data_IF_480750135909
#
_entry.id   IF_480750135909
#
_cell.length_a   1.000
_cell.length_b   1.000
_cell.length_c   1.000
_cell.angle_alpha   90.00
_cell.angle_beta   90.00
_cell.angle_gamma   90.00
#
_symmetry.space_group_name_H-M   'P 1'
#
loop_
_entity.id
_entity.type
_entity.pdbx_description
1 polymer ?
#
# COMPACT_ATOMS: atom_id res chain seq x y z
N UNK A 1 5.71 26.36 23.59
CA UNK A 1 6.13 24.88 23.24
C UNK A 1 4.59 24.32 23.13
N UNK A 2 3.42 24.86 22.66
CA UNK A 2 2.31 24.22 22.73
C UNK A 2 1.78 23.22 21.79
N UNK A 3 2.48 22.44 20.91
CA UNK A 3 2.81 22.01 19.92
C UNK A 3 2.61 20.17 20.11
N UNK A 4 2.91 20.00 21.37
CA UNK A 4 2.73 18.50 21.29
C UNK A 4 1.06 18.06 21.43
N UNK A 5 0.58 18.14 22.76
CA UNK A 5 -0.75 18.02 22.49
C UNK A 5 -1.46 17.33 21.35
N UNK A 6 -2.13 18.64 20.72
CA UNK A 6 -3.23 18.84 19.40
C UNK A 6 -2.24 17.93 18.63
N UNK A 7 -0.96 18.00 18.05
CA UNK A 7 -0.35 17.15 17.14
C UNK A 7 -1.00 15.46 17.60
N UNK A 8 -0.47 15.38 18.64
CA UNK A 8 -0.46 13.93 19.28
C UNK A 8 -1.61 13.21 19.53
N UNK A 9 -3.25 14.26 19.29
CA UNK A 9 -4.56 14.10 19.31
C UNK A 9 -4.82 14.23 17.94
N UNK A 10 -4.24 15.13 17.03
CA UNK A 10 -4.73 14.11 15.56
C UNK A 10 -4.07 13.33 14.97
N UNK A 11 -2.98 13.10 15.39
CA UNK A 11 -2.33 11.42 15.04
C UNK A 11 -3.33 10.29 15.07
N UNK A 12 -3.79 10.29 17.00
CA UNK A 12 -4.03 9.39 17.41
C UNK A 12 -5.62 9.09 16.57
N UNK A 13 -6.05 10.09 16.28
CA UNK A 13 -7.77 10.23 15.50
C UNK A 13 -7.15 9.88 13.86
N UNK A 14 -6.77 10.47 13.68
CA UNK A 14 -6.07 9.67 12.11
C UNK A 14 -5.84 8.18 11.98
N UNK A 15 -5.18 8.30 13.00
CA UNK A 15 -4.66 6.62 13.31
C UNK A 15 -5.82 5.74 13.78
N UNK A 16 -6.54 5.82 14.65
CA UNK A 16 -8.16 5.42 14.93
C UNK A 16 -9.25 5.48 13.16
N UNK A 17 -9.23 6.43 12.80
CA UNK A 17 -10.16 6.45 11.33
C UNK A 17 -9.47 5.43 10.58
N UNK A 18 -8.07 5.22 10.44
CA UNK A 18 -7.42 4.23 9.53
C UNK A 18 -8.06 2.80 9.50
N UNK A 19 -7.81 2.69 10.98
CA UNK A 19 -8.34 1.34 11.23
C UNK A 19 -9.62 1.31 11.50
N UNK A 20 -10.64 2.28 11.70
CA UNK A 20 -12.03 1.62 11.57
C UNK A 20 -12.40 1.33 10.25
N UNK A 21 -11.96 2.21 8.80
CA UNK A 21 -11.73 2.19 7.59
C UNK A 21 -11.26 0.89 7.38
N UNK A 22 -10.17 0.43 8.05
CA UNK A 22 -9.68 -0.89 7.39
C UNK A 22 -10.54 -2.17 8.18
N UNK A 23 -11.28 -1.89 9.26
CA UNK A 23 -12.24 -3.06 9.84
C UNK A 23 -13.24 -3.10 9.05
N UNK A 24 -13.65 -1.52 8.63
CA UNK A 24 -14.80 -1.80 8.29
C UNK A 24 -14.86 -2.52 5.69
N UNK A 25 -13.89 -2.82 5.65
CA UNK A 25 -13.52 -3.18 4.35
C UNK A 25 -13.42 -4.07 4.73
N UNK A 26 -12.96 -4.78 5.76
CA UNK A 26 -12.71 -6.43 6.25
C UNK A 26 -14.24 -7.42 5.96
N UNK A 27 -14.74 -6.26 7.01
CA UNK A 27 -16.04 -6.79 7.35
C UNK A 27 -17.07 -6.82 5.58
N UNK A 28 -17.08 -6.05 5.23
CA UNK A 28 -17.57 -5.98 4.35
C UNK A 28 -17.53 -6.69 3.05
N UNK A 29 -15.62 -7.73 2.99
CA UNK A 29 -15.00 -8.25 2.29
C UNK A 29 -15.46 -9.57 2.37
N UNK A 30 -15.67 -10.03 4.02
CA UNK A 30 -16.23 -11.37 4.86
C UNK A 30 -17.78 -11.45 4.35
N UNK A 31 -18.29 -10.52 4.37
CA UNK A 31 -19.95 -10.41 3.84
C UNK A 31 -20.21 -11.06 2.55
N UNK A 32 -19.32 -10.35 1.72
CA UNK A 32 -19.19 -11.01 0.09
C UNK A 32 -19.50 -12.32 0.51
N UNK A 33 -19.86 -13.35 -0.67
CA UNK A 33 -20.29 -14.51 -1.41
C UNK A 33 -19.47 -14.64 -2.41
N UNK A 34 -18.35 -13.21 -2.65
CA UNK A 34 -17.93 -13.25 -4.18
C UNK A 34 -16.96 -14.30 -4.08
N UNK A 35 -15.57 -14.43 -5.29
CA UNK A 35 -14.63 -15.08 -5.59
C UNK A 35 -13.61 -13.95 -4.82
N UNK A 36 -13.23 -14.57 -3.44
CA UNK A 36 -11.98 -13.50 -3.40
C UNK A 36 -11.08 -13.64 -4.31
N UNK A 37 -10.19 -12.65 -4.27
CA UNK A 37 -9.12 -12.27 -5.56
C UNK A 37 -7.77 -12.54 -4.23
N UNK A 38 -6.75 -13.48 -4.18
CA UNK A 38 -5.63 -13.27 -3.56
C UNK A 38 -4.39 -13.37 -4.53
N UNK A 39 -3.54 -11.78 -3.84
CA UNK A 39 -2.51 -11.97 -4.06
C UNK A 39 -1.20 -11.31 -3.20
N UNK A 40 0.12 -10.97 -4.18
CA UNK A 40 1.01 -10.17 -3.13
C UNK A 40 1.86 -9.99 -3.95
N UNK A 41 2.32 -9.28 -4.07
CA UNK A 41 3.98 -8.33 -4.78
C UNK A 41 5.06 -9.10 -3.40
N UNK A 42 6.40 -9.16 -4.14
CA UNK A 42 7.40 -9.30 -3.80
C UNK A 42 8.27 -8.36 -4.57
N UNK A 43 9.38 -7.08 -3.90
CA UNK A 43 9.95 -6.56 -4.67
C UNK A 43 11.59 -7.10 -3.95
N UNK A 44 12.17 -7.55 -5.37
CA UNK A 44 13.59 -8.46 -5.70
C UNK A 44 14.75 -7.63 -6.27
N UNK A 45 15.45 -6.67 -5.24
CA UNK A 45 15.69 -5.22 -5.79
C UNK A 45 14.41 -4.66 -6.68
N UNK A 46 15.06 -3.57 -7.43
CA UNK A 46 14.42 -3.19 -8.51
C UNK A 46 13.25 -3.37 -9.16
N UNK A 47 12.75 -4.74 -9.22
CA UNK A 47 12.21 -5.78 -9.90
C UNK A 47 11.05 -6.00 -8.88
N UNK A 48 9.80 -5.97 -9.48
CA UNK A 48 8.27 -6.25 -8.38
C UNK A 48 7.84 -7.19 -9.23
N UNK A 49 7.42 -8.61 -8.34
CA UNK A 49 6.90 -9.90 -8.52
C UNK A 49 5.66 -9.82 -8.51
N UNK A 50 5.13 -10.13 -8.99
CA UNK A 50 3.49 -9.71 -8.92
C UNK A 50 3.25 -11.66 -8.81
N UNK A 51 2.45 -12.14 -8.20
CA UNK A 51 1.23 -13.19 -7.98
C UNK A 51 0.33 -13.01 -7.02
N UNK A 52 -1.24 -13.62 -7.99
CA UNK A 52 -2.13 -13.17 -7.52
C UNK A 52 -3.66 -14.29 -8.31
N UNK A 53 -4.85 -14.48 -8.02
CA UNK A 53 -5.51 -15.16 -8.89
C UNK A 53 -7.07 -14.77 -8.44
N UNK A 54 -7.92 -14.34 -9.31
CA UNK A 54 -9.05 -13.21 -9.18
C UNK A 54 -9.67 -12.26 -9.76
N UNK A 55 -10.79 -11.54 -10.08
CA UNK A 55 -10.97 -10.45 -10.41
C UNK A 55 -10.21 -9.34 -10.36
N UNK A 56 -9.30 -9.16 -9.34
CA UNK A 56 -8.67 -8.46 -8.89
C UNK A 56 -7.39 -8.21 -9.21
N UNK A 57 -6.75 -9.52 -9.62
CA UNK A 57 -5.32 -9.51 -9.90
C UNK A 57 -4.81 -8.58 -11.12
N UNK A 58 -5.37 -7.91 -11.67
CA UNK A 58 -5.34 -7.20 -13.17
C UNK A 58 -4.53 -5.87 -12.23
N UNK A 59 -5.79 -5.49 -11.28
CA UNK A 59 -5.45 -4.30 -10.54
C UNK A 59 -3.69 -4.45 -10.29
N UNK A 60 -3.76 -5.36 -8.77
CA UNK A 60 -2.40 -5.73 -8.14
C UNK A 60 -1.24 -5.71 -9.20
N UNK A 61 -1.26 -6.20 -10.52
CA UNK A 61 -0.12 -5.99 -11.33
C UNK A 61 0.06 -4.57 -11.75
N UNK A 62 -0.74 -3.80 -12.04
CA UNK A 62 -0.93 -2.69 -12.89
C UNK A 62 -0.20 -1.80 -11.67
N UNK A 63 -0.83 -1.72 -10.09
CA UNK A 63 -0.30 -0.83 -9.27
C UNK A 63 1.14 -1.64 -8.74
N UNK A 64 1.51 -2.60 -9.09
CA UNK A 64 3.08 -3.21 -8.70
C UNK A 64 3.90 -2.69 -9.66
N UNK A 65 3.61 -2.57 -11.15
CA UNK A 65 4.56 -2.09 -12.13
C UNK A 65 4.59 -0.36 -11.98
N UNK A 66 3.63 0.26 -11.39
CA UNK A 66 3.64 1.45 -11.24
C UNK A 66 4.89 1.59 -9.74
N UNK A 67 4.72 0.91 -8.79
CA UNK A 67 5.51 1.06 -7.94
C UNK A 67 7.24 0.75 -8.02
N UNK A 68 6.93 -0.23 -8.90
CA UNK A 68 8.39 -0.65 -9.39
C UNK A 68 9.13 0.51 -10.04
N UNK A 69 8.09 0.76 -11.31
CA UNK A 69 9.04 2.16 -11.90
C UNK A 69 9.28 3.24 -11.17
N UNK A 70 8.32 3.43 -10.55
CA UNK A 70 8.54 4.43 -9.31
C UNK A 70 10.10 4.19 -8.48
N UNK A 71 10.11 3.05 -7.81
CA UNK A 71 11.22 2.52 -7.19
C UNK A 71 12.28 2.11 -7.86
N UNK A 72 12.70 2.43 -9.22
CA UNK A 72 13.89 2.14 -9.87
C UNK A 72 14.49 3.72 -10.19
N UNK A 73 12.96 4.59 -10.16
CA UNK A 73 13.28 5.92 -10.67
C UNK A 73 13.72 6.40 -9.54
N UNK A 74 13.24 6.55 -8.39
CA UNK A 74 14.10 7.16 -7.10
C UNK A 74 15.50 6.45 -6.79
N UNK A 75 15.45 5.10 -6.71
CA UNK A 75 16.92 4.91 -6.67
C UNK A 75 17.75 5.55 -7.27
N UNK A 76 17.27 5.31 -8.90
CA UNK A 76 18.15 5.95 -10.07
C UNK A 76 18.88 7.81 -9.17
N UNK A 77 17.92 8.40 -9.59
CA UNK A 77 17.89 9.81 -9.34
C UNK A 77 18.94 10.10 -7.83
N UNK A 78 18.88 8.88 -6.72
CA UNK A 78 18.97 8.92 -5.54
C UNK A 78 21.04 8.70 -5.65
N UNK A 79 20.92 7.53 -6.78
CA UNK A 79 22.72 7.14 -7.15
C UNK A 79 22.94 8.04 -7.71
N UNK A 80 22.66 8.89 -8.53
CA UNK A 80 23.24 10.25 -9.19
C UNK A 80 23.32 11.56 -8.57
N UNK A 81 22.57 11.94 -7.22
CA UNK A 81 23.04 12.41 -6.31
C UNK A 81 24.61 12.36 -5.58
N UNK A 82 24.69 11.28 -5.61
CA UNK A 82 25.67 9.72 -4.35
C UNK A 82 26.83 10.45 -5.49
N UNK A 83 27.36 10.40 -6.51
CA UNK A 83 28.27 10.42 -7.78
C UNK A 83 28.48 12.11 -8.25
#
# INVERSE_FOLDING_TARGET
MKFSRVFLALFFIGFAIIIVGMLLMIFAAASSSGQASVGGFILIGPFPIVFGAGPGAQWLVLFAIILGVISVAVIYLMARKRL
#
